data_IF_613159211401
#
_entry.id   IF_613159211401
#
_cell.length_a   1.000
_cell.length_b   1.000
_cell.length_c   1.000
_cell.angle_alpha   90.00
_cell.angle_beta   90.00
_cell.angle_gamma   90.00
#
_symmetry.space_group_name_H-M   'P 1'
#
loop_
_entity.id
_entity.type
_entity.pdbx_description
1 polymer ?
#
# COMPACT_ATOMS: atom_id res chain seq x y z
N UNK A 1 1.14 -27.69 32.06
CA UNK A 1 1.46 -27.65 30.66
C UNK A 1 -0.19 -26.80 30.65
N UNK A 2 0.22 -25.22 30.22
CA UNK A 2 -0.67 -24.31 30.25
C UNK A 2 -1.31 -24.47 28.96
N UNK A 3 -2.54 -24.50 28.63
CA UNK A 3 -3.18 -24.53 27.30
C UNK A 3 -4.01 -22.86 27.26
N UNK A 4 -2.97 -22.41 26.15
CA UNK A 4 -3.15 -20.49 25.75
C UNK A 4 -4.38 -21.04 25.08
N UNK A 5 -5.51 -20.79 25.37
CA UNK A 5 -6.74 -20.26 24.44
C UNK A 5 -6.59 -19.30 23.86
N UNK A 6 -5.85 -19.69 22.38
CA UNK A 6 -5.95 -18.56 21.78
C UNK A 6 -7.46 -17.80 21.23
N UNK A 7 -7.91 -16.71 21.58
CA UNK A 7 -8.87 -16.40 21.52
C UNK A 7 -8.77 -16.04 19.44
N UNK A 8 -9.71 -16.69 18.80
CA UNK A 8 -9.19 -16.45 17.48
C UNK A 8 -10.39 -15.15 17.35
N UNK A 9 -11.44 -14.84 17.98
CA UNK A 9 -11.85 -13.60 17.62
C UNK A 9 -10.70 -12.25 17.68
N UNK A 10 -9.65 -12.26 18.90
CA UNK A 10 -9.15 -10.58 18.54
C UNK A 10 -7.73 -10.93 17.75
N UNK A 11 -7.78 -12.02 17.02
CA UNK A 11 -6.80 -11.98 16.20
C UNK A 11 -7.87 -11.83 14.51
N UNK A 12 -9.33 -11.51 14.77
CA UNK A 12 -9.87 -10.84 13.56
C UNK A 12 -9.75 -9.29 13.34
N UNK A 13 -9.83 -8.39 12.29
CA UNK A 13 -10.39 -7.10 12.25
C UNK A 13 -10.45 -7.28 10.81
N UNK A 14 -11.32 -6.45 11.17
CA UNK A 14 -12.44 -5.91 9.88
C UNK A 14 -12.30 -4.90 9.11
N UNK A 15 -12.32 -4.97 7.88
CA UNK A 15 -11.57 -3.65 6.81
C UNK A 15 -12.56 -3.34 6.17
N UNK A 16 -12.94 -2.40 6.14
CA UNK A 16 -14.09 -1.65 5.20
C UNK A 16 -13.41 -1.70 3.56
N UNK A 17 -14.35 -2.14 2.83
CA UNK A 17 -14.16 -2.04 1.08
C UNK A 17 -14.61 -0.55 0.57
N UNK A 18 -15.32 0.15 1.36
CA UNK A 18 -15.64 1.46 1.20
C UNK A 18 -14.71 2.47 0.43
N UNK A 19 -13.59 1.99 1.32
CA UNK A 19 -12.32 2.96 1.18
C UNK A 19 -11.27 2.67 -0.05
N UNK A 20 -10.78 3.50 -0.64
CA UNK A 20 -9.05 3.72 -1.52
C UNK A 20 -7.97 3.70 -0.75
N UNK A 21 -8.30 2.52 0.36
CA UNK A 21 -6.81 2.69 1.32
C UNK A 21 -5.81 1.24 1.41
N UNK A 22 -4.62 1.24 1.68
CA UNK A 22 -3.72 0.36 2.05
C UNK A 22 -3.38 -0.14 3.35
N UNK A 23 -3.79 -1.00 3.36
CA UNK A 23 -3.86 -1.94 5.12
C UNK A 23 -2.45 -2.79 4.91
N UNK A 24 -1.68 -2.72 6.30
CA UNK A 24 -0.58 -3.32 6.29
C UNK A 24 -0.97 -4.32 7.95
N UNK A 25 -0.43 -5.60 8.03
CA UNK A 25 -0.57 -6.57 8.90
C UNK A 25 0.96 -6.56 9.56
N UNK A 26 1.13 -5.33 10.40
CA UNK A 26 2.52 -5.69 11.63
C UNK A 26 1.49 -5.94 13.11
N UNK A 27 2.62 -6.61 13.66
CA UNK A 27 2.82 -6.90 15.21
C UNK A 27 1.64 -7.37 15.41
N UNK A 28 1.13 -8.22 14.35
CA UNK A 28 -0.31 -8.77 14.86
C UNK A 28 -1.58 -7.60 14.81
N UNK A 29 -1.19 -7.06 14.31
CA UNK A 29 -3.09 -5.31 13.90
C UNK A 29 -2.36 -5.04 12.66
N UNK A 30 -3.45 -4.94 12.52
CA UNK A 30 -3.29 -4.12 11.11
C UNK A 30 -3.55 -2.40 11.23
N UNK A 31 -2.85 -1.97 10.51
CA UNK A 31 -2.20 -0.52 10.25
C UNK A 31 -2.88 0.46 8.99
N UNK A 32 -3.69 0.99 9.28
CA UNK A 32 -4.09 1.84 7.94
C UNK A 32 -3.08 2.84 7.08
N UNK A 33 -2.70 2.66 6.13
CA UNK A 33 -1.81 3.87 5.53
C UNK A 33 -2.67 4.59 4.85
N UNK A 34 -3.12 5.94 5.08
CA UNK A 34 -3.67 6.80 4.22
C UNK A 34 -2.70 7.29 2.96
N UNK A 35 -3.60 7.24 1.58
CA UNK A 35 -2.79 7.52 0.51
C UNK A 35 -2.20 8.55 0.35
N UNK A 36 -1.14 9.07 -0.36
CA UNK A 36 -1.00 10.57 -0.35
C UNK A 36 -1.83 11.09 -0.49
N UNK A 37 -2.01 12.28 -0.02
CA UNK A 37 -3.06 13.50 0.08
C UNK A 37 -2.78 14.11 -1.57
N UNK A 38 -1.53 14.30 -1.92
CA UNK A 38 -1.35 14.31 -3.37
C UNK A 38 0.00 13.00 -4.30
N UNK A 39 -0.35 12.86 -5.17
CA UNK A 39 0.97 12.03 -5.88
C UNK A 39 1.00 12.64 -7.15
N UNK A 40 1.94 13.51 -7.82
CA UNK A 40 2.57 14.19 -8.62
C UNK A 40 2.60 12.61 -9.83
N UNK A 41 1.79 11.89 -10.21
CA UNK A 41 1.75 10.66 -11.51
C UNK A 41 2.89 9.92 -10.97
N UNK A 42 2.52 8.63 -12.31
CA UNK A 42 3.61 7.83 -11.83
C UNK A 42 4.94 8.09 -13.49
N UNK A 43 6.09 8.14 -12.51
CA UNK A 43 7.75 8.24 -13.79
C UNK A 43 7.99 6.83 -13.92
N UNK A 44 8.24 6.31 -15.43
CA UNK A 44 8.43 5.71 -15.59
C UNK A 44 10.07 5.91 -16.84
N UNK A 45 11.10 4.98 -16.00
CA UNK A 45 12.25 4.78 -17.20
C UNK A 45 12.67 3.75 -18.03
N UNK A 46 12.70 3.88 -18.58
CA UNK A 46 13.04 2.66 -20.02
C UNK A 46 14.21 2.95 -20.10
N UNK A 47 15.14 1.32 -19.61
CA UNK A 47 17.20 1.59 -20.25
C UNK A 47 16.79 0.61 -21.34
N UNK A 48 17.80 0.88 -22.40
CA UNK A 48 18.91 0.06 -23.15
C UNK A 48 19.98 0.07 -22.87
N UNK A 49 20.53 -0.99 -22.99
CA UNK A 49 22.12 -1.16 -22.49
C UNK A 49 22.75 -0.05 -21.71
N UNK A 50 21.86 -0.52 -20.94
CA UNK A 50 22.34 0.61 -19.68
C UNK A 50 21.97 2.50 -19.62
N UNK A 51 21.24 2.63 -20.47
CA UNK A 51 21.11 3.82 -20.64
C UNK A 51 19.97 4.09 -20.91
N UNK A 52 19.18 5.52 -20.14
CA UNK A 52 17.87 5.88 -20.16
C UNK A 52 17.23 6.12 -21.88
N UNK A 53 16.43 5.43 -22.26
CA UNK A 53 16.12 5.58 -23.98
C UNK A 53 14.19 6.09 -23.69
N UNK A 54 13.85 5.98 -22.84
CA UNK A 54 12.55 6.52 -22.48
C UNK A 54 12.34 7.19 -21.36
N UNK A 55 11.65 8.35 -20.80
CA UNK A 55 10.95 8.80 -19.61
C UNK A 55 9.00 9.21 -20.26
N UNK A 56 8.51 8.62 -19.36
CA UNK A 56 6.99 8.63 -19.23
C UNK A 56 6.63 8.82 -17.60
N UNK A 57 5.73 10.23 -18.24
CA UNK A 57 5.09 10.65 -16.76
C UNK A 57 4.24 10.68 -16.89
N UNK A 58 3.24 10.17 -16.08
CA UNK A 58 1.68 10.19 -16.30
C UNK A 58 0.95 11.19 -14.84
N UNK A 59 0.75 12.20 -15.12
CA UNK A 59 0.34 13.20 -14.29
C UNK A 59 -1.28 13.11 -13.79
N UNK A 60 -1.35 12.87 -12.57
CA UNK A 60 -2.58 12.88 -12.46
C UNK A 60 -3.36 13.88 -12.27
N UNK A 61 -2.90 15.50 -12.19
CA UNK A 61 -3.19 16.53 -11.99
C UNK A 61 -2.68 17.49 -13.15
N UNK A 62 -3.34 18.15 -14.13
CA UNK A 62 -3.12 19.25 -14.72
C UNK A 62 -2.79 20.76 -13.69
N UNK A 63 -1.91 21.28 -13.62
CA UNK A 63 -1.93 22.62 -12.99
C UNK A 63 -2.46 23.59 -13.72
#
# INVERSE_FOLDING_TARGET
>A
MTIIRESIAEMKAEISLAENMIYVVKDGQVHQIEPPTSGHGEQSFVYKNGKVTRVDERKTQLI
#
